data_IF_972223771699
#
_entry.id   IF_972223771699
#
_cell.length_a   1.000
_cell.length_b   1.000
_cell.length_c   1.000
_cell.angle_alpha   90.00
_cell.angle_beta   90.00
_cell.angle_gamma   90.00
#
_symmetry.space_group_name_H-M   'P 1'
#
loop_
_entity.id
_entity.type
_entity.pdbx_description
1 polymer ?
#
# COMPACT_ATOMS: atom_id res chain seq x y z
N UNK A 1 -38.03 12.53 22.03
CA UNK A 1 -38.20 11.35 22.16
C UNK A 1 -36.57 10.24 21.90
N UNK A 2 -36.48 9.13 22.29
CA UNK A 2 -35.29 8.72 22.19
C UNK A 2 -35.65 7.58 20.84
N UNK A 3 -34.89 7.64 19.86
CA UNK A 3 -35.26 6.82 18.91
C UNK A 3 -33.62 5.69 18.86
N UNK A 4 -33.92 4.70 18.32
CA UNK A 4 -32.99 3.60 18.44
C UNK A 4 -33.02 2.41 17.38
N UNK A 5 -32.01 2.06 17.07
CA UNK A 5 -32.31 0.53 16.56
C UNK A 5 -31.70 0.03 17.31
N UNK A 6 -32.37 -1.74 16.96
CA UNK A 6 -31.92 -3.58 17.42
C UNK A 6 -30.51 -3.51 17.00
N UNK A 7 -30.32 -4.61 17.65
CA UNK A 7 -29.31 -5.47 16.48
C UNK A 7 -29.55 -5.80 15.40
N UNK A 8 -28.80 -6.08 14.15
CA UNK A 8 -28.54 -6.02 12.66
C UNK A 8 -27.60 -6.96 12.42
N UNK A 9 -27.70 -7.66 11.58
CA UNK A 9 -26.97 -8.65 11.03
C UNK A 9 -27.10 -7.49 9.56
N UNK A 10 -25.46 -7.39 9.27
CA UNK A 10 -25.21 -6.86 8.02
C UNK A 10 -24.09 -7.92 6.99
N UNK A 11 -25.36 -8.01 5.65
CA UNK A 11 -24.71 -8.77 4.52
C UNK A 11 -23.85 -8.07 3.37
N UNK A 12 -22.96 -8.51 3.15
CA UNK A 12 -22.25 -7.68 1.94
C UNK A 12 -22.27 -8.76 1.09
N UNK A 13 -22.78 -8.67 -0.38
CA UNK A 13 -22.87 -9.56 -1.62
C UNK A 13 -22.04 -8.40 -2.93
N UNK A 14 -21.12 -9.28 -3.78
CA UNK A 14 -20.68 -9.48 -4.75
C UNK A 14 -21.27 -9.38 -5.68
N UNK A 15 -22.26 -8.38 -5.98
CA UNK A 15 -23.22 -8.03 -7.49
C UNK A 15 -22.28 -8.30 -8.86
N UNK A 16 -21.51 -8.18 -8.97
CA UNK A 16 -20.93 -8.47 -10.19
C UNK A 16 -20.99 -9.92 -10.63
N UNK A 17 -21.79 -10.82 -10.01
CA UNK A 17 -22.33 -11.79 -10.39
C UNK A 17 -23.76 -12.34 -10.38
N UNK A 18 -24.29 -13.37 -11.17
CA UNK A 18 -25.84 -13.78 -11.18
C UNK A 18 -26.77 -13.61 -10.26
N UNK A 19 -25.78 -14.86 -8.88
CA UNK A 19 -26.34 -14.85 -8.09
C UNK A 19 -25.04 -14.53 -7.04
N UNK A 20 -25.16 -13.66 -6.31
CA UNK A 20 -24.24 -12.87 -5.67
C UNK A 20 -24.10 -13.62 -4.50
N UNK A 21 -22.66 -14.18 -3.95
CA UNK A 21 -22.81 -14.65 -2.90
C UNK A 21 -22.48 -13.83 -1.50
N UNK A 22 -22.94 -14.24 -0.58
CA UNK A 22 -22.67 -13.54 0.63
C UNK A 22 -21.15 -13.76 1.33
N UNK A 23 -20.15 -12.74 0.88
CA UNK A 23 -19.05 -12.80 1.06
C UNK A 23 -18.71 -12.51 2.68
N UNK A 24 -19.25 -11.57 2.98
CA UNK A 24 -19.32 -11.06 4.32
C UNK A 24 -20.33 -11.04 5.38
N UNK A 25 -20.55 -11.41 6.64
CA UNK A 25 -21.52 -10.71 7.81
C UNK A 25 -20.75 -10.08 8.77
N UNK A 26 -21.76 -9.01 9.29
CA UNK A 26 -21.04 -8.04 10.43
C UNK A 26 -22.19 -8.09 11.36
N UNK A 27 -22.55 -8.68 12.65
CA UNK A 27 -23.26 -8.33 13.52
C UNK A 27 -22.73 -6.65 14.27
N UNK A 28 -24.20 -6.25 14.09
CA UNK A 28 -23.72 -4.91 14.70
C UNK A 28 -25.17 -4.97 15.64
N UNK A 29 -24.47 -4.05 17.11
CA UNK A 29 -25.28 -4.58 18.33
C UNK A 29 -26.13 -3.30 18.10
N UNK A 30 -27.16 -2.72 18.43
CA UNK A 30 -28.07 -1.58 18.22
C UNK A 30 -27.98 -0.43 19.11
N UNK A 31 -28.22 0.91 18.42
CA UNK A 31 -27.49 1.87 18.91
C UNK A 31 -28.62 3.23 18.91
N UNK A 32 -28.49 4.26 19.84
CA UNK A 32 -29.69 4.97 19.75
C UNK A 32 -29.71 5.93 18.76
N UNK A 33 -30.86 6.47 18.36
CA UNK A 33 -30.51 7.39 16.83
C UNK A 33 -30.82 8.78 17.37
N UNK A 34 -29.99 10.32 17.00
CA UNK A 34 -29.91 11.49 17.27
C UNK A 34 -30.39 12.31 15.87
N UNK A 35 -30.74 12.95 15.68
CA UNK A 35 -30.68 14.17 14.46
C UNK A 35 -30.05 13.92 13.21
N UNK A 36 -28.73 13.64 13.91
CA UNK A 36 -27.01 13.34 12.73
C UNK A 36 -26.88 12.49 13.51
N UNK A 37 -27.00 10.94 13.31
CA UNK A 37 -26.16 9.59 14.24
C UNK A 37 -25.06 9.25 13.20
N UNK A 38 -24.03 9.77 13.39
CA UNK A 38 -22.59 9.02 12.45
C UNK A 38 -22.77 7.39 13.56
N UNK A 39 -22.86 6.41 12.52
CA UNK A 39 -22.60 4.84 12.69
C UNK A 39 -21.68 4.61 12.90
N UNK A 40 -20.75 4.46 13.84
CA UNK A 40 -19.21 4.02 14.14
C UNK A 40 -19.17 2.64 14.60
N UNK A 41 -19.14 1.88 14.13
CA UNK A 41 -19.37 0.04 14.75
C UNK A 41 -17.55 0.21 14.30
N UNK A 42 -17.02 0.07 15.81
CA UNK A 42 -15.53 0.12 16.31
C UNK A 42 -15.09 -1.70 16.82
N UNK A 43 -16.28 -1.94 16.83
CA UNK A 43 -16.08 -3.76 17.06
C UNK A 43 -17.43 -4.59 16.74
N UNK A 44 -17.00 -5.56 15.93
CA UNK A 44 -17.74 -6.66 15.61
C UNK A 44 -16.83 -7.50 15.09
N UNK A 45 -17.60 -8.69 14.83
CA UNK A 45 -16.70 -9.56 14.64
C UNK A 45 -17.31 -10.00 12.97
N UNK A 46 -16.30 -9.71 11.98
CA UNK A 46 -16.68 -9.97 10.26
C UNK A 46 -16.40 -11.40 9.92
N UNK A 47 -17.65 -12.31 9.79
CA UNK A 47 -17.80 -13.22 9.42
C UNK A 47 -17.51 -13.63 7.73
N UNK A 48 -16.53 -14.27 7.52
CA UNK A 48 -16.18 -14.77 5.64
C UNK A 48 -16.43 -15.43 5.82
N UNK A 49 -17.84 -15.92 4.76
CA UNK A 49 -18.57 -17.02 4.24
C UNK A 49 -18.35 -17.51 3.46
N UNK A 50 -17.43 -16.80 2.56
CA UNK A 50 -16.92 -17.24 1.48
C UNK A 50 -15.89 -17.01 1.44
N UNK A 51 -14.44 -17.40 1.42
CA UNK A 51 -12.79 -17.03 1.34
C UNK A 51 -12.65 -17.35 -0.47
N UNK A 52 -13.25 -17.90 -1.19
CA UNK A 52 -12.87 -17.89 -2.56
C UNK A 52 -13.42 -16.53 -3.05
N UNK A 53 -15.24 -16.64 -3.26
CA UNK A 53 -15.59 -14.67 -3.30
C UNK A 53 -15.04 -13.84 -2.33
N UNK A 54 -14.41 -13.56 -1.55
CA UNK A 54 -13.62 -12.77 -0.92
C UNK A 54 -12.23 -12.88 -1.57
N UNK A 55 -11.64 -13.43 -1.85
CA UNK A 55 -10.39 -13.79 -2.75
C UNK A 55 -10.68 -12.64 -4.12
N UNK A 56 -11.38 -13.22 -4.77
CA UNK A 56 -12.22 -13.18 -6.15
C UNK A 56 -12.60 -11.54 -6.30
N UNK A 57 -13.42 -11.15 -5.13
CA UNK A 57 -13.52 -9.76 -4.83
C UNK A 57 -12.69 -8.80 -4.66
N UNK A 58 -12.00 -9.17 -3.73
CA UNK A 58 -10.37 -8.46 -3.18
C UNK A 58 -9.54 -8.51 -4.29
N UNK A 59 -9.32 -9.08 -5.50
CA UNK A 59 -8.98 -8.92 -6.83
C UNK A 59 -9.55 -8.63 -7.36
N UNK A 60 -10.80 -8.04 -7.95
CA UNK A 60 -11.22 -6.81 -9.19
C UNK A 60 -11.25 -6.10 -7.99
N UNK A 61 -11.32 -5.70 -7.11
CA UNK A 61 -11.21 -4.37 -6.02
C UNK A 61 -9.68 -3.60 -5.89
N UNK A 62 -8.57 -4.62 -6.62
CA UNK A 62 -7.14 -3.97 -6.31
C UNK A 62 -7.27 -3.31 -7.87
N UNK A 63 -7.55 -4.56 -9.04
CA UNK A 63 -7.34 -3.93 -10.11
C UNK A 63 -8.26 -2.95 -10.85
N UNK A 64 -9.85 -2.74 -10.03
CA UNK A 64 -10.76 -1.53 -10.86
C UNK A 64 -10.62 -0.41 -10.54
N UNK A 65 -11.44 0.40 -10.98
CA UNK A 65 -11.16 1.97 -10.85
C UNK A 65 -12.55 1.85 -9.82
N UNK A 66 -13.98 1.45 -10.01
CA UNK A 66 -14.83 1.05 -9.04
C UNK A 66 -15.63 -0.37 -8.97
N UNK A 67 -15.74 -0.55 -7.39
CA UNK A 67 -16.60 -1.97 -7.81
C UNK A 67 -17.95 -1.65 -7.11
N UNK A 68 -18.83 -2.34 -7.93
CA UNK A 68 -20.34 -2.14 -7.16
C UNK A 68 -20.57 -3.47 -6.30
N UNK A 69 -20.91 -2.83 -5.29
CA UNK A 69 -21.27 -3.57 -3.74
C UNK A 69 -22.69 -2.91 -3.19
N UNK A 70 -23.33 -4.30 -3.24
CA UNK A 70 -24.52 -3.96 -2.13
C UNK A 70 -23.95 -4.21 -0.71
N UNK A 71 -25.35 -3.47 -0.17
CA UNK A 71 -25.39 -3.64 1.37
C UNK A 71 -27.02 -4.21 1.87
N UNK A 72 -27.07 -5.43 2.67
CA UNK A 72 -28.45 -5.57 2.57
C UNK A 72 -28.25 -5.50 4.39
N UNK A 73 -29.68 -5.47 4.94
CA UNK A 73 -30.00 -5.70 6.25
C UNK A 73 -31.41 -6.27 6.27
N UNK A 74 -31.80 -7.41 6.99
CA UNK A 74 -33.36 -7.33 6.94
C UNK A 74 -33.61 -7.73 8.06
N UNK A 75 -35.02 -7.64 8.34
CA UNK A 75 -35.65 -6.84 9.49
C UNK A 75 -34.98 -6.10 10.46
N UNK A 76 -34.49 -5.12 10.27
CA UNK A 76 -34.16 -4.10 11.34
C UNK A 76 -35.34 -4.19 11.88
N UNK A 77 -35.08 -3.49 13.31
CA UNK A 77 -36.11 -2.88 14.66
C UNK A 77 -35.59 -1.75 14.46
N UNK A 78 -36.77 -0.54 13.93
CA UNK A 78 -36.66 1.11 14.30
C UNK A 78 -37.42 1.32 15.35
N UNK A 79 -37.15 1.58 17.00
CA UNK A 79 -37.70 2.49 17.33
C UNK A 79 -37.55 3.47 18.04
N UNK A 80 -38.98 4.23 17.89
CA UNK A 80 -39.58 5.49 18.71
C UNK A 80 -40.49 5.19 19.68
N UNK A 81 -39.40 5.42 20.72
CA UNK A 81 -40.48 5.04 22.18
C UNK A 81 -41.21 3.85 22.38
N UNK A 82 -42.30 3.33 22.07
CA UNK A 82 -43.08 2.09 22.05
C UNK A 82 -43.19 1.60 20.83
N UNK A 83 -43.08 2.66 19.79
CA UNK A 83 -43.73 2.38 18.70
C UNK A 83 -42.36 1.43 17.84
N UNK A 84 -42.53 0.70 17.16
CA UNK A 84 -41.85 -0.70 16.41
C UNK A 84 -42.00 -0.45 15.19
N UNK A 85 -41.11 -0.19 14.59
CA UNK A 85 -40.92 -0.54 12.67
C UNK A 85 -40.09 -1.33 12.11
N UNK A 86 -40.40 -2.54 11.41
CA UNK A 86 -39.44 -2.82 10.69
C UNK A 86 -39.56 -3.08 9.48
N UNK A 87 -37.79 -3.05 8.55
CA UNK A 87 -38.06 -2.57 8.21
C UNK A 87 -36.89 -3.14 7.13
N UNK A 88 -36.82 -3.60 5.80
CA UNK A 88 -35.47 -4.59 4.91
C UNK A 88 -34.68 -3.23 4.25
N UNK A 89 -33.61 -2.92 4.41
CA UNK A 89 -32.32 -1.99 3.80
C UNK A 89 -31.50 -2.70 2.24
N UNK A 90 -31.98 -2.16 1.04
CA UNK A 90 -30.82 -3.15 0.24
C UNK A 90 -30.55 -1.13 -0.57
N UNK A 91 -28.84 -1.31 -0.13
CA UNK A 91 -28.59 -0.07 -0.97
C UNK A 91 -27.32 -0.88 -1.92
N UNK A 92 -27.60 -0.26 -3.22
CA UNK A 92 -26.46 -0.59 -4.29
C UNK A 92 -25.34 0.89 -3.64
N UNK A 93 -24.18 0.46 -3.31
CA UNK A 93 -23.22 1.05 -2.94
C UNK A 93 -22.17 1.15 -3.94
N UNK A 94 -21.12 2.06 -4.40
CA UNK A 94 -19.98 2.01 -5.58
C UNK A 94 -18.62 2.61 -4.58
N UNK A 95 -17.48 1.56 -4.31
CA UNK A 95 -16.63 1.93 -3.73
C UNK A 95 -15.55 1.77 -4.93
N UNK A 96 -14.63 3.41 -4.73
CA UNK A 96 -13.56 2.58 -5.66
C UNK A 96 -11.98 2.05 -5.47
N UNK A 97 -12.08 1.30 -6.30
CA UNK A 97 -11.12 0.45 -6.25
C UNK A 97 -9.56 0.66 -6.08
N UNK A 98 -8.59 0.18 -5.95
CA UNK A 98 -7.13 0.75 -6.07
C UNK A 98 -6.50 0.51 -7.38
N UNK A 99 -6.97 0.82 -8.52
CA UNK A 99 -6.57 1.03 -10.04
C UNK A 99 -4.91 0.18 -10.10
N UNK A 100 -5.12 -0.67 -10.05
CA UNK A 100 -3.69 -1.60 -10.46
C UNK A 100 -2.92 -1.18 -8.95
N UNK A 101 -2.53 -0.64 -8.08
CA UNK A 101 -1.51 0.45 -7.16
C UNK A 101 -0.79 0.61 -8.20
N UNK A 102 -1.04 1.97 -9.85
CA UNK A 102 -0.33 2.22 -10.37
C UNK A 102 0.61 3.83 -10.14
N UNK A 103 0.08 3.96 -9.47
CA UNK A 103 0.72 5.88 -9.23
C UNK A 103 1.68 5.55 -8.11
N UNK A 104 2.21 4.67 -7.99
CA UNK A 104 3.43 4.64 -7.06
C UNK A 104 4.65 5.68 -7.80
N UNK A 105 4.92 6.58 -6.64
CA UNK A 105 6.01 7.53 -7.31
C UNK A 105 7.23 7.33 -6.13
N UNK A 106 8.24 7.35 -6.40
CA UNK A 106 9.44 7.81 -5.96
C UNK A 106 9.83 9.20 -5.69
N UNK A 107 9.66 9.53 -4.24
CA UNK A 107 9.84 10.73 -3.82
C UNK A 107 11.66 11.25 -4.08
N UNK A 108 12.11 10.64 -3.14
CA UNK A 108 13.94 10.56 -2.72
C UNK A 108 14.36 9.47 -3.24
N UNK A 109 15.66 9.32 -3.46
CA UNK A 109 16.29 8.00 -3.57
C UNK A 109 17.80 8.44 -3.37
N UNK A 110 18.38 7.57 -2.21
CA UNK A 110 19.46 7.87 -1.28
C UNK A 110 20.23 6.51 -2.10
N UNK A 111 21.88 6.55 -2.97
CA UNK A 111 22.51 5.48 -2.88
C UNK A 111 24.05 5.24 -1.60
N UNK A 112 23.92 4.67 -1.11
CA UNK A 112 25.05 4.03 -0.87
C UNK A 112 25.91 3.37 -1.27
N UNK A 113 27.06 3.80 -1.64
CA UNK A 113 28.22 3.02 -2.24
C UNK A 113 29.58 3.18 -0.47
N UNK A 114 30.11 2.12 -0.13
CA UNK A 114 29.66 0.65 -0.62
C UNK A 114 28.79 0.38 0.20
N UNK A 115 27.73 -0.96 -0.35
CA UNK A 115 26.53 -1.14 0.64
C UNK A 115 27.01 -1.82 2.15
N UNK A 116 25.82 -0.77 2.80
CA UNK A 116 26.23 -1.31 4.72
C UNK A 116 24.83 -2.29 4.93
N UNK A 117 25.31 -3.45 5.65
CA UNK A 117 24.02 -4.07 6.09
C UNK A 117 23.44 -4.79 4.48
N UNK A 118 24.45 -5.06 3.78
CA UNK A 118 23.98 -6.03 2.55
C UNK A 118 22.94 -4.91 1.75
N UNK A 119 22.85 -3.71 2.22
CA UNK A 119 21.71 -2.39 1.26
C UNK A 119 22.62 -1.49 1.26
N UNK A 120 22.63 -0.78 -0.17
CA UNK A 120 22.83 0.33 -0.76
C UNK A 120 21.90 1.06 -1.51
N UNK A 121 20.70 1.00 -1.46
CA UNK A 121 19.65 2.08 -1.85
C UNK A 121 19.11 2.31 -0.49
N UNK A 122 18.37 3.66 -0.29
CA UNK A 122 17.46 4.13 0.40
C UNK A 122 16.14 4.95 -0.30
N UNK A 123 15.35 4.84 0.01
CA UNK A 123 13.91 5.91 -1.06
C UNK A 123 13.36 5.84 -0.46
N UNK A 124 12.25 6.74 -0.60
CA UNK A 124 11.00 7.39 0.44
C UNK A 124 9.71 7.04 -1.29
N UNK A 125 8.60 6.20 -1.07
CA UNK A 125 7.80 6.38 -2.11
C UNK A 125 6.56 6.85 -1.90
N UNK A 126 5.53 7.24 -2.65
CA UNK A 126 4.35 7.43 -2.16
C UNK A 126 3.21 6.95 -3.67
N UNK A 127 2.30 6.51 -2.96
CA UNK A 127 0.82 6.02 -3.44
C UNK A 127 -0.55 6.84 -2.89
N UNK A 128 -1.25 6.89 -3.64
CA UNK A 128 -2.66 6.87 -2.92
C UNK A 128 -3.58 6.21 -2.96
N UNK A 129 -4.42 5.26 -1.93
CA UNK A 129 -5.67 4.78 -2.11
C UNK A 129 -6.60 5.87 -2.27
N UNK A 130 -7.19 5.85 -3.09
CA UNK A 130 -8.41 5.94 -3.94
C UNK A 130 -9.70 6.01 -3.08
N UNK A 131 -9.66 4.48 -2.16
CA UNK A 131 -10.91 4.01 -1.56
C UNK A 131 -11.21 4.28 -0.56
N UNK A 132 -12.23 3.86 0.26
CA UNK A 132 -12.61 4.36 2.07
C UNK A 132 -12.50 3.08 2.29
N UNK A 133 -11.56 2.21 1.85
CA UNK A 133 -11.10 0.89 2.60
C UNK A 133 -9.88 0.89 3.26
N UNK A 134 -9.54 1.09 4.54
CA UNK A 134 -8.37 0.86 5.17
C UNK A 134 -7.59 -0.34 5.33
N UNK A 135 -6.34 -0.65 4.58
CA UNK A 135 -6.39 -2.12 5.34
C UNK A 135 -4.25 -2.53 5.61
N UNK A 136 -4.27 -2.49 6.69
CA UNK A 136 -2.66 -3.06 7.60
C UNK A 136 -1.87 -4.13 6.48
N UNK A 137 -1.01 -3.78 5.46
CA UNK A 137 -0.54 -5.20 5.09
C UNK A 137 0.99 -5.14 5.63
N UNK A 138 1.44 -4.69 6.24
CA UNK A 138 3.06 -4.76 6.98
C UNK A 138 4.09 -4.83 6.12
N UNK A 139 4.88 -5.64 6.49
CA UNK A 139 6.49 -5.51 5.41
C UNK A 139 5.99 -6.58 4.25
N UNK A 140 6.72 -5.72 3.13
CA UNK A 140 6.50 -5.83 1.61
C UNK A 140 8.23 -6.11 0.90
N UNK A 141 8.47 -7.11 0.66
CA UNK A 141 9.57 -7.73 -0.07
C UNK A 141 9.37 -7.82 -1.63
N UNK A 142 9.95 -7.03 -2.49
CA UNK A 142 9.76 -6.28 -3.82
C UNK A 142 11.00 -6.53 -4.85
N UNK A 143 10.99 -7.34 -6.04
CA UNK A 143 11.77 -7.82 -6.64
C UNK A 143 11.93 -6.33 -7.67
N UNK A 144 13.05 -5.36 -8.16
CA UNK A 144 13.15 -4.60 -8.97
C UNK A 144 13.29 -5.05 -10.20
N UNK A 145 12.76 -4.76 -11.00
CA UNK A 145 12.97 -5.31 -12.57
C UNK A 145 13.18 -3.64 -13.31
N UNK A 146 13.66 -3.83 -14.64
CA UNK A 146 14.02 -2.77 -15.66
C UNK A 146 14.23 -3.55 -16.70
N UNK A 147 13.23 -2.84 -17.47
CA UNK A 147 13.26 -3.77 -18.92
C UNK A 147 13.69 -5.96 -18.93
N UNK A 148 12.77 -6.29 -18.03
CA UNK A 148 12.97 -7.78 -17.46
C UNK A 148 14.15 -8.20 -16.93
N UNK A 149 14.81 -7.42 -16.63
CA UNK A 149 16.05 -7.57 -15.87
C UNK A 149 16.10 -6.90 -14.64
N UNK A 150 16.39 -8.37 -13.60
CA UNK A 150 15.95 -8.00 -12.51
C UNK A 150 17.49 -6.69 -11.77
N UNK A 151 17.53 -5.65 -11.08
CA UNK A 151 18.35 -5.09 -10.64
C UNK A 151 18.90 -4.93 -9.34
N UNK A 152 17.57 -6.00 -8.40
CA UNK A 152 17.63 -5.61 -7.56
C UNK A 152 16.67 -6.31 -6.45
N UNK A 153 16.62 -6.08 -5.07
CA UNK A 153 15.37 -6.34 -4.00
C UNK A 153 15.61 -5.13 -3.16
N UNK A 154 14.28 -4.51 -2.82
CA UNK A 154 14.16 -3.90 -1.92
C UNK A 154 12.55 -4.61 -0.61
N UNK A 155 13.26 -3.70 0.51
CA UNK A 155 12.19 -3.49 1.66
C UNK A 155 11.24 -2.58 1.81
N UNK A 156 10.11 -2.49 1.95
CA UNK A 156 9.35 -1.79 2.34
C UNK A 156 8.34 -2.03 3.56
N UNK A 157 8.65 -1.15 4.42
CA UNK A 157 8.00 -1.08 6.32
C UNK A 157 6.58 -0.49 6.33
N UNK A 158 6.43 -1.54 7.36
CA UNK A 158 4.96 -0.93 7.66
C UNK A 158 3.71 -0.67 7.13
N UNK A 159 3.65 -1.19 5.57
CA UNK A 159 2.94 -1.12 4.92
C UNK A 159 1.48 -0.78 4.80
N UNK A 160 0.58 0.19 4.96
CA UNK A 160 -0.57 0.56 5.64
C UNK A 160 -1.32 0.83 3.98
N UNK A 161 -2.72 0.54 3.65
CA UNK A 161 -3.34 0.78 2.25
C UNK A 161 -4.42 1.90 2.75
N UNK A 162 -4.25 3.23 3.75
CA UNK A 162 -5.21 4.16 4.10
C UNK A 162 -6.14 5.28 3.34
N UNK A 163 -6.93 5.21 3.22
CA UNK A 163 -7.74 6.31 2.20
C UNK A 163 -6.76 7.78 1.87
N UNK A 164 -6.55 8.04 0.52
CA UNK A 164 -5.28 8.69 0.15
C UNK A 164 -4.57 8.76 0.87
N UNK A 165 -3.39 9.53 0.15
CA UNK A 165 -1.72 9.62 0.06
C UNK A 165 -1.21 9.33 1.06
N UNK A 166 -0.15 7.95 0.78
CA UNK A 166 0.66 7.52 1.98
C UNK A 166 2.40 7.23 1.62
N UNK A 167 3.01 7.59 2.60
CA UNK A 167 4.51 7.31 2.10
C UNK A 167 5.34 6.07 2.86
N UNK A 168 5.86 5.91 2.44
CA UNK A 168 6.48 4.40 2.81
C UNK A 168 7.78 4.75 2.71
N UNK A 169 8.90 4.48 3.22
CA UNK A 169 10.09 4.16 3.27
C UNK A 169 10.48 2.94 3.10
N UNK A 170 11.27 2.83 1.86
CA UNK A 170 11.86 1.13 1.50
C UNK A 170 13.73 1.33 1.43
N UNK A 171 14.19 0.33 2.03
CA UNK A 171 15.55 0.00 1.49
C UNK A 171 15.80 -1.33 1.03
N UNK A 172 17.25 -1.28 0.20
CA UNK A 172 17.07 -2.28 -0.52
C UNK A 172 18.69 -3.24 -1.04
N UNK A 173 18.98 -3.81 -1.73
CA UNK A 173 20.35 -4.16 -2.49
C UNK A 173 19.84 -3.82 -3.90
N UNK A 174 20.62 -3.06 -4.55
CA UNK A 174 20.01 -2.79 -6.06
C UNK A 174 22.01 -3.23 -7.18
N UNK A 175 22.01 -3.85 -8.13
CA UNK A 175 23.05 -4.36 -8.36
C UNK A 175 23.63 -3.91 -9.01
N UNK A 176 24.59 -2.76 -8.85
CA UNK A 176 25.18 -1.66 -9.96
C UNK A 176 26.22 -2.48 -10.82
N UNK A 177 26.64 -3.59 -11.08
CA UNK A 177 27.51 -4.38 -12.42
C UNK A 177 26.02 -4.75 -12.90
N UNK A 178 25.46 -5.14 -12.72
CA UNK A 178 23.91 -5.27 -13.35
C UNK A 178 23.32 -4.92 -14.38
N UNK A 179 23.18 -3.20 -13.33
CA UNK A 179 22.63 -1.90 -14.38
C UNK A 179 23.97 -1.70 -15.46
N UNK A 180 24.81 -1.26 -14.98
CA UNK A 180 25.96 -0.86 -15.89
C UNK A 180 26.65 -1.74 -16.95
N UNK A 181 26.46 -3.43 -17.05
CA UNK A 181 26.34 -4.13 -17.90
C UNK A 181 24.91 -4.45 -18.82
N UNK A 182 23.55 -4.18 -18.33
CA UNK A 182 22.84 -3.45 -19.22
C UNK A 182 22.35 -2.09 -19.70
N UNK A 183 23.12 -1.44 -19.34
CA UNK A 183 22.78 0.28 -19.04
C UNK A 183 22.43 0.31 -20.96
N UNK A 184 22.96 0.36 -22.09
CA UNK A 184 22.16 0.44 -23.01
C UNK A 184 21.14 0.06 -23.47
N UNK A 185 20.75 -1.37 -23.16
CA UNK A 185 19.10 -2.05 -23.18
C UNK A 185 18.57 -1.36 -22.53
N UNK A 186 19.11 -0.96 -20.78
CA UNK A 186 17.90 -0.48 -20.37
C UNK A 186 17.63 0.97 -21.22
N UNK A 187 18.30 2.18 -20.92
CA UNK A 187 18.00 3.56 -21.99
C UNK A 187 17.34 3.16 -23.33
N UNK A 188 17.76 2.08 -24.38
CA UNK A 188 16.94 2.10 -25.09
C UNK A 188 15.57 1.15 -24.66
N UNK A 189 15.09 0.42 -24.17
CA UNK A 189 13.54 0.46 -23.63
C UNK A 189 13.08 0.93 -22.89
N UNK A 190 13.65 1.76 -22.14
CA UNK A 190 13.32 3.25 -21.31
C UNK A 190 12.71 4.45 -22.28
N UNK A 191 13.48 4.83 -23.81
CA UNK A 191 13.52 5.51 -24.72
C UNK A 191 12.45 6.47 -24.35
N UNK A 192 11.17 6.04 -24.39
CA UNK A 192 9.93 6.93 -24.30
C UNK A 192 9.65 7.36 -23.33
N UNK A 193 9.83 6.62 -21.78
CA UNK A 193 9.99 7.34 -20.32
C UNK A 193 10.51 8.35 -19.93
N UNK A 194 12.25 7.94 -21.00
CA UNK A 194 13.10 8.74 -20.14
C UNK A 194 12.62 10.34 -21.33
N UNK A 195 12.30 10.41 -22.31
CA UNK A 195 11.64 11.45 -22.76
C UNK A 195 10.77 12.07 -22.15
N UNK A 196 9.93 11.55 -21.29
CA UNK A 196 8.60 12.06 -20.62
C UNK A 196 9.49 12.07 -19.08
N UNK A 197 10.76 12.07 -19.28
CA UNK A 197 11.46 12.74 -17.77
C UNK A 197 11.44 11.61 -16.66
N UNK A 198 11.54 10.74 -17.21
CA UNK A 198 11.14 9.13 -15.90
C UNK A 198 11.43 8.10 -16.39
N UNK A 199 12.08 6.80 -15.35
CA UNK A 199 12.06 6.00 -15.47
C UNK A 199 11.28 5.06 -15.25
N UNK A 200 10.91 3.95 -15.75
CA UNK A 200 9.69 2.76 -14.99
C UNK A 200 10.26 1.81 -14.69
N UNK A 201 10.56 1.29 -13.62
CA UNK A 201 10.27 0.35 -12.20
C UNK A 201 9.38 -0.96 -12.47
N UNK A 202 9.78 -2.27 -12.59
CA UNK A 202 8.47 -2.98 -12.53
C UNK A 202 8.81 -4.03 -10.94
N UNK A 203 7.82 -3.65 -9.99
CA UNK A 203 8.27 -4.29 -8.48
C UNK A 203 7.28 -5.56 -8.69
N UNK A 204 8.12 -6.58 -8.77
CA UNK A 204 7.35 -7.86 -8.46
C UNK A 204 7.18 -8.50 -6.90
N UNK A 205 6.26 -8.28 -6.51
CA UNK A 205 6.01 -8.70 -5.09
C UNK A 205 6.53 -10.33 -4.44
N UNK A 206 7.49 -10.45 -3.92
CA UNK A 206 7.91 -11.78 -3.52
C UNK A 206 7.05 -12.29 -1.76
N UNK A 207 7.14 -11.29 -1.18
CA UNK A 207 7.11 -11.70 0.61
C UNK A 207 5.65 -10.66 1.03
N UNK A 208 5.32 -11.30 2.06
CA UNK A 208 4.42 -10.19 2.64
C UNK A 208 4.87 -10.75 4.31
N UNK A 209 5.18 -9.97 4.90
CA UNK A 209 5.64 -10.34 6.54
C UNK A 209 4.96 -9.32 7.41
N UNK A 210 4.01 -9.65 8.66
CA UNK A 210 3.40 -8.69 9.16
C UNK A 210 3.61 -9.63 11.10
N UNK A 211 3.90 -8.76 11.99
CA UNK A 211 4.45 -9.18 13.09
C UNK A 211 5.39 -10.68 13.11
N UNK A 212 6.32 -10.53 12.04
CA UNK A 212 6.90 -11.63 11.95
C UNK A 212 6.77 -13.04 11.32
N UNK A 213 5.34 -13.45 10.73
CA UNK A 213 4.14 -14.03 10.60
C UNK A 213 4.33 -13.71 8.70
N UNK A 214 4.52 -14.73 7.74
CA UNK A 214 3.90 -14.83 6.33
C UNK A 214 2.45 -14.73 6.34
N UNK A 215 2.04 -13.45 5.52
CA UNK A 215 0.53 -13.44 5.07
C UNK A 215 0.25 -14.43 3.60
N UNK A 216 0.17 -15.34 3.53
CA UNK A 216 -0.20 -15.93 2.60
C UNK A 216 -1.47 -15.74 1.47
N UNK A 217 -2.33 -15.25 2.03
CA UNK A 217 -3.61 -14.39 1.70
C UNK A 217 -3.32 -13.49 0.32
N UNK A 218 -2.66 -12.36 1.17
CA UNK A 218 -1.93 -11.48 0.19
C UNK A 218 -1.28 -11.13 -0.73
N UNK A 219 -0.01 -12.24 -0.26
CA UNK A 219 0.75 -12.85 -1.24
C UNK A 219 0.03 -13.68 -2.26
N UNK A 220 -0.70 -14.61 -2.65
CA UNK A 220 -1.93 -14.89 -3.09
C UNK A 220 -2.15 -13.96 -4.24
N UNK A 221 -2.56 -12.78 -3.87
CA UNK A 221 -3.81 -11.51 -4.27
C UNK A 221 -2.28 -11.08 -5.38
N UNK A 222 -1.14 -10.18 -4.54
CA UNK A 222 -0.35 -9.24 -4.72
C UNK A 222 0.85 -9.97 -5.70
N UNK A 223 0.97 -11.17 -5.90
CA UNK A 223 2.59 -12.15 -6.34
C UNK A 223 2.45 -12.47 -7.82
N UNK A 224 0.71 -12.16 -8.43
CA UNK A 224 0.53 -12.14 -9.84
C UNK A 224 0.35 -10.77 -10.77
N UNK A 225 0.64 -9.75 -9.39
CA UNK A 225 0.78 -8.46 -10.03
C UNK A 225 2.12 -7.98 -10.53
N UNK A 226 2.02 -7.02 -11.26
CA UNK A 226 3.62 -6.54 -11.39
C UNK A 226 3.05 -5.21 -11.14
N UNK A 227 3.83 -4.56 -9.56
CA UNK A 227 3.47 -2.90 -10.06
C UNK A 227 4.43 -2.32 -10.68
N UNK A 228 3.90 -1.01 -10.87
CA UNK A 228 5.00 -0.29 -11.66
C UNK A 228 4.80 1.11 -11.39
N UNK A 229 6.30 1.57 -10.63
CA UNK A 229 6.81 2.57 -10.04
C UNK A 229 7.60 3.77 -11.11
N UNK A 230 6.85 4.88 -10.99
CA UNK A 230 7.22 5.97 -12.37
C UNK A 230 8.77 7.02 -11.30
N UNK A 231 9.87 6.82 -11.80
CA UNK A 231 11.33 7.32 -10.70
C UNK A 231 11.41 8.92 -11.70
N UNK A 232 11.41 9.59 -11.42
CA UNK A 232 11.17 11.08 -11.81
C UNK A 232 13.32 11.28 -11.92
N UNK A 233 13.84 11.14 -13.49
CA UNK A 233 15.12 11.59 -13.42
C UNK A 233 15.71 12.16 -12.41
N UNK A 234 15.44 13.36 -11.99
CA UNK A 234 15.86 14.35 -11.33
C UNK A 234 16.26 13.48 -9.83
N UNK A 235 15.66 12.69 -9.14
CA UNK A 235 15.23 11.95 -8.45
C UNK A 235 16.46 10.76 -8.29
N UNK A 236 16.76 10.26 -9.23
CA UNK A 236 18.08 9.54 -9.73
C UNK A 236 19.12 10.43 -9.52
N UNK A 237 19.38 11.33 -10.48
CA UNK A 237 20.61 12.28 -10.23
C UNK A 237 21.53 13.02 -8.88
N UNK A 238 20.25 13.44 -8.10
CA UNK A 238 19.92 13.43 -6.74
C UNK A 238 20.99 12.68 -5.65
N UNK A 239 20.10 11.60 -5.78
CA UNK A 239 20.45 10.25 -5.01
C UNK A 239 22.11 9.36 -5.89
N UNK A 240 22.25 9.60 -6.60
CA UNK A 240 23.08 9.54 -7.06
C UNK A 240 24.42 10.31 -6.95
N UNK A 241 24.48 12.28 -7.08
CA UNK A 241 25.11 12.72 -6.72
C UNK A 241 25.75 12.75 -5.62
N UNK A 242 24.40 12.65 -4.32
CA UNK A 242 25.15 12.82 -2.92
C UNK A 242 25.90 11.28 -2.65
N UNK A 243 25.79 10.39 -3.10
CA UNK A 243 26.72 9.48 -3.16
C UNK A 243 28.41 9.24 -3.37
N UNK A 244 28.17 9.54 -4.31
CA UNK A 244 29.56 10.09 -5.58
C UNK A 244 30.58 11.20 -4.73
N UNK A 245 29.76 11.96 -4.27
CA UNK A 245 30.34 13.04 -3.28
C UNK A 245 30.93 12.44 -2.09
N UNK A 246 29.95 12.02 -1.48
CA UNK A 246 30.46 11.40 -0.29
C UNK A 246 31.31 10.46 -0.21
N UNK A 247 31.24 9.28 -1.02
CA UNK A 247 32.48 8.33 -1.33
C UNK A 247 33.75 8.98 -2.11
N UNK A 248 33.84 10.03 -2.79
CA UNK A 248 34.88 10.52 -2.90
C UNK A 248 35.72 11.77 -1.97
N UNK A 249 34.92 11.86 -0.90
CA UNK A 249 35.16 13.03 0.33
C UNK A 249 35.92 11.41 1.08
N UNK A 250 35.66 10.31 1.19
CA UNK A 250 35.90 9.48 1.96
C UNK A 250 37.41 8.62 1.44
N UNK A 251 37.29 8.78 0.14
CA UNK A 251 38.63 7.97 -0.67
C UNK A 251 39.71 9.80 -0.49
N UNK A 252 39.42 10.42 -0.34
CA UNK A 252 39.98 12.05 0.13
C UNK A 252 40.72 12.12 1.23
N UNK A 253 39.82 11.26 2.47
CA UNK A 253 40.21 11.22 4.07
C UNK A 253 39.77 12.47 4.19
N UNK A 254 38.35 13.07 4.12
CA UNK A 254 37.77 14.48 3.93
C UNK A 254 36.94 14.31 4.98
N UNK A 255 36.18 12.51 5.33
CA UNK A 255 35.32 12.76 6.23
C UNK A 255 35.76 12.12 7.57
N UNK A 256 36.06 13.16 7.99
CA UNK A 256 35.34 13.94 9.50
C UNK A 256 36.36 14.44 10.31
N UNK A 257 35.26 15.78 10.48
CA UNK A 257 36.01 17.07 11.00
C UNK A 257 34.87 17.05 12.10
N UNK A 258 34.58 16.28 12.91
CA UNK A 258 33.12 17.42 14.03
C UNK A 258 33.61 16.81 15.20
N UNK A 259 34.27 17.43 16.34
CA UNK A 259 34.29 17.41 17.31
C UNK A 259 35.43 16.61 18.51
N UNK A 260 36.48 17.25 18.82
CA UNK A 260 37.51 16.83 19.44
C UNK A 260 37.87 18.51 19.35
N UNK A 261 37.19 19.52 20.31
CA UNK A 261 37.86 20.62 21.52
C UNK A 261 36.90 21.05 22.22
N UNK A 262 37.60 21.04 23.28
CA UNK A 262 36.81 21.78 24.66
C UNK A 262 37.00 20.95 25.77
N UNK A 263 37.90 20.40 26.17
CA UNK A 263 38.10 20.48 27.75
C UNK A 263 39.91 20.70 28.27
N UNK A 264 40.26 22.11 27.76
CA UNK A 264 41.22 22.63 29.07
C UNK A 264 40.40 23.70 30.12
N UNK A 265 40.45 23.05 31.27
CA UNK A 265 40.62 24.00 32.26
C UNK A 265 41.54 24.05 33.44
N UNK A 266 42.91 24.12 33.49
CA UNK A 266 43.73 24.51 34.80
C UNK A 266 43.10 25.58 35.64
N UNK A 267 44.01 25.63 36.90
CA UNK A 267 44.66 25.35 37.05
C UNK A 267 44.74 24.45 38.28
#
# INVERSE_FOLDING_TARGET
MAARVGDLEFTLHDTTQDQPPTVLTADIQGFPIDTATQINITKGVLHVNDSDALVGWADRFIDSETIPFDVRVRGLDVFLGMLRYNFNLERPIEINGLRGLSDITLNEVNLVLPPVDNKNVQANISFSNPSSISVQVGNVTVDLIVNDIKIGEALAYNVSLVPGATHVYIDGLVDIPTILSNLAGIIRGQASQLQAGHVTLKLQVTSFTMYGEKIDFLGALLRKRVLSAKIPLVALINGAGTSIIKSGLVGMGMANGTGALGEKAGP
#
